data_IF_681913544620
#
_entry.id   IF_681913544620
#
_cell.length_a   1.000
_cell.length_b   1.000
_cell.length_c   1.000
_cell.angle_alpha   90.00
_cell.angle_beta   90.00
_cell.angle_gamma   90.00
#
_symmetry.space_group_name_H-M   'P 1'
#
loop_
_entity.id
_entity.type
_entity.pdbx_description
1 polymer ?
#
# COMPACT_ATOMS: atom_id res chain seq x y z
N UNK A 1 -20.42 -28.74 -50.39
CA UNK A 1 -21.47 -27.71 -51.58
C UNK A 1 -21.14 -26.47 -51.89
N UNK A 2 -20.20 -25.69 -51.93
CA UNK A 2 -19.66 -24.82 -52.87
C UNK A 2 -20.68 -24.95 -54.12
N UNK A 3 -20.87 -23.70 -54.92
CA UNK A 3 -20.07 -22.34 -54.96
C UNK A 3 -20.51 -21.48 -55.69
N UNK A 4 -20.34 -19.96 -56.43
CA UNK A 4 -18.97 -19.23 -56.29
C UNK A 4 -19.73 -17.68 -56.77
N UNK A 5 -18.40 -16.90 -56.79
CA UNK A 5 -18.08 -15.92 -57.31
C UNK A 5 -18.85 -14.69 -56.99
N UNK A 6 -18.21 -13.58 -57.09
CA UNK A 6 -18.40 -12.29 -58.23
C UNK A 6 -16.69 -11.69 -57.22
N UNK A 7 -15.86 -10.95 -58.47
CA UNK A 7 -14.29 -10.96 -57.71
C UNK A 7 -14.11 -9.03 -58.10
N UNK A 8 -13.24 -8.27 -58.12
CA UNK A 8 -12.80 -7.05 -57.92
C UNK A 8 -12.62 -5.68 -58.82
N UNK A 9 -13.12 -4.74 -58.06
CA UNK A 9 -12.59 -3.65 -58.78
C UNK A 9 -12.08 -2.12 -58.08
N UNK A 10 -10.65 -1.76 -58.09
CA UNK A 10 -10.05 -0.67 -58.53
C UNK A 10 -9.94 0.68 -57.90
N UNK A 11 -9.21 0.75 -56.75
CA UNK A 11 -8.63 2.37 -56.91
C UNK A 11 -8.50 2.87 -57.61
N UNK A 12 -8.87 4.41 -57.78
CA UNK A 12 -8.38 5.41 -58.07
C UNK A 12 -7.47 6.12 -57.64
N UNK A 13 -5.72 6.56 -58.02
CA UNK A 13 -4.81 7.64 -57.34
C UNK A 13 -5.28 8.85 -57.36
N UNK A 14 -4.66 9.45 -56.68
CA UNK A 14 -3.76 11.05 -56.01
C UNK A 14 -4.31 12.50 -56.90
N UNK A 15 -4.69 13.49 -56.73
CA UNK A 15 -3.52 14.77 -56.31
C UNK A 15 -4.03 15.28 -55.15
N UNK A 16 -2.65 16.33 -55.09
CA UNK A 16 -2.70 16.69 -54.11
C UNK A 16 -2.42 18.36 -53.52
N UNK A 17 -2.58 18.61 -51.99
CA UNK A 17 -2.56 19.92 -51.61
C UNK A 17 -1.82 20.38 -50.25
N UNK A 18 -0.57 20.51 -50.35
CA UNK A 18 0.48 21.27 -50.03
C UNK A 18 0.26 21.53 -48.28
N UNK A 19 1.22 21.39 -47.58
CA UNK A 19 1.42 21.53 -46.44
C UNK A 19 2.48 22.82 -46.08
N UNK A 20 2.59 23.82 -45.28
CA UNK A 20 3.82 24.53 -45.51
C UNK A 20 4.66 23.95 -44.11
N UNK A 21 6.30 24.10 -44.36
CA UNK A 21 7.09 24.94 -43.56
C UNK A 21 7.43 24.38 -42.27
N UNK A 22 8.58 23.08 -42.24
CA UNK A 22 9.19 22.80 -41.66
C UNK A 22 10.51 23.66 -40.77
N UNK A 23 9.94 24.05 -39.52
CA UNK A 23 11.50 24.72 -38.65
C UNK A 23 12.66 23.77 -37.89
N UNK A 24 14.12 24.02 -38.52
CA UNK A 24 14.78 23.04 -37.42
C UNK A 24 14.62 22.90 -35.91
N UNK A 25 14.91 21.37 -35.53
CA UNK A 25 16.06 20.85 -35.16
C UNK A 25 16.07 21.24 -33.46
N UNK A 26 15.10 20.99 -32.64
CA UNK A 26 15.95 20.98 -31.16
C UNK A 26 15.70 19.40 -30.80
N UNK A 27 16.87 19.07 -30.80
CA UNK A 27 17.33 17.27 -30.52
C UNK A 27 17.04 17.60 -29.26
N UNK A 28 16.23 16.21 -28.32
CA UNK A 28 16.18 15.98 -27.23
C UNK A 28 17.36 16.22 -26.33
N UNK A 29 17.89 17.12 -25.60
CA UNK A 29 18.66 16.91 -24.43
C UNK A 29 18.46 16.01 -23.88
N UNK A 30 19.55 15.07 -23.39
CA UNK A 30 19.58 13.86 -22.89
C UNK A 30 19.67 14.02 -21.36
N UNK A 31 18.01 14.25 -20.78
CA UNK A 31 18.22 14.60 -19.31
C UNK A 31 19.52 13.24 -18.68
N UNK A 32 20.23 13.96 -17.49
CA UNK A 32 21.14 13.12 -17.30
C UNK A 32 20.48 12.27 -16.42
N UNK A 33 20.93 10.89 -16.33
CA UNK A 33 20.23 9.53 -15.71
C UNK A 33 19.98 9.89 -14.11
N UNK A 34 18.87 9.92 -13.67
CA UNK A 34 18.67 9.91 -12.57
C UNK A 34 18.52 9.05 -12.78
N UNK A 35 19.31 8.83 -11.24
CA UNK A 35 20.35 7.26 -10.24
C UNK A 35 18.77 6.26 -10.19
N UNK A 36 18.95 5.40 -10.41
CA UNK A 36 18.17 4.32 -9.73
C UNK A 36 17.78 4.62 -7.93
N UNK A 37 16.23 5.26 -8.13
CA UNK A 37 16.41 5.84 -6.06
C UNK A 37 16.16 4.65 -5.57
N UNK A 38 17.26 4.51 -4.39
CA UNK A 38 16.97 3.44 -3.29
C UNK A 38 15.96 3.20 -2.89
N UNK A 39 15.03 2.36 -3.03
CA UNK A 39 13.71 2.13 -2.66
C UNK A 39 13.13 2.58 -1.39
N UNK A 40 12.68 3.63 -1.94
CA UNK A 40 11.60 4.26 -1.04
C UNK A 40 10.64 3.53 -0.31
N UNK A 41 11.01 3.23 1.03
CA UNK A 41 10.31 2.56 1.78
C UNK A 41 8.49 2.99 1.85
N UNK A 42 7.58 2.03 1.70
CA UNK A 42 6.10 2.41 1.47
C UNK A 42 5.73 2.84 2.42
N UNK A 43 4.84 4.21 2.04
CA UNK A 43 4.19 4.85 3.05
C UNK A 43 3.09 4.11 3.46
N UNK A 44 2.06 4.40 4.16
CA UNK A 44 0.67 4.08 4.94
C UNK A 44 -0.06 3.93 3.54
N UNK A 45 -0.38 4.53 2.69
CA UNK A 45 -1.59 4.97 2.05
C UNK A 45 -1.08 3.99 0.88
N UNK A 46 0.29 3.84 0.91
CA UNK A 46 1.08 2.41 -0.25
C UNK A 46 0.38 1.42 0.12
N UNK A 47 0.49 0.84 1.32
CA UNK A 47 0.13 -0.65 1.70
C UNK A 47 -1.01 -0.91 2.47
N UNK A 48 -2.00 0.69 2.37
CA UNK A 48 -3.72 0.04 2.23
C UNK A 48 -3.71 -0.48 0.69
N UNK A 49 -3.04 0.56 0.09
CA UNK A 49 -3.34 -0.02 -1.36
C UNK A 49 -3.31 -1.21 -1.99
N UNK A 50 -1.63 -1.32 -1.70
CA UNK A 50 -1.44 -3.21 -1.76
C UNK A 50 -2.17 -4.24 -0.53
N UNK A 51 -2.78 -3.70 0.23
CA UNK A 51 -4.11 -5.07 0.95
C UNK A 51 -5.28 -5.38 0.14
N UNK A 52 -5.42 -3.65 0.00
CA UNK A 52 -7.28 -3.66 -0.90
C UNK A 52 -6.46 -4.79 -2.32
N UNK A 53 -5.63 -4.61 -3.14
CA UNK A 53 -4.89 -5.10 -4.12
C UNK A 53 -5.18 -6.69 -3.93
N UNK A 54 -4.58 -6.98 -2.80
CA UNK A 54 -4.13 -7.86 -2.33
C UNK A 54 -5.90 -9.08 -1.83
N UNK A 55 -6.75 -8.12 -1.34
CA UNK A 55 -8.06 -8.59 -0.92
C UNK A 55 -8.65 -9.31 -2.00
N UNK A 56 -8.65 -8.27 -3.32
CA UNK A 56 -9.30 -8.01 -4.29
C UNK A 56 -8.70 -8.65 -5.64
N UNK A 57 -7.73 -9.73 -5.08
CA UNK A 57 -7.23 -10.35 -6.09
C UNK A 57 -7.58 -11.69 -5.68
N UNK A 58 -7.94 -12.00 -4.33
CA UNK A 58 -8.95 -13.31 -3.88
C UNK A 58 -10.34 -13.38 -3.67
N UNK A 59 -11.09 -12.26 -3.77
CA UNK A 59 -12.54 -11.99 -3.77
C UNK A 59 -12.67 -12.18 -2.70
N UNK A 60 -11.76 -11.18 -1.71
CA UNK A 60 -12.21 -10.81 0.09
C UNK A 60 -13.11 -10.35 0.41
N UNK A 61 -13.03 -9.29 -0.05
CA UNK A 61 -13.70 -8.20 0.12
C UNK A 61 -15.42 -8.25 0.62
N UNK A 62 -16.32 -9.77 0.32
CA UNK A 62 -17.38 -9.84 0.91
C UNK A 62 -16.96 -10.00 2.69
N UNK A 63 -16.20 -10.65 2.73
CA UNK A 63 -15.48 -11.37 4.38
C UNK A 63 -14.95 -9.77 5.45
N UNK A 64 -14.53 -8.74 4.82
CA UNK A 64 -14.28 -7.68 5.18
C UNK A 64 -15.13 -6.39 5.78
N UNK A 65 -15.95 -7.13 6.18
CA UNK A 65 -16.98 -6.39 7.24
C UNK A 65 -16.18 -5.73 8.43
N UNK A 66 -16.50 -4.57 8.86
CA UNK A 66 -15.88 -4.15 9.72
C UNK A 66 -15.90 -4.74 11.39
N UNK A 67 -17.29 -5.62 11.11
CA UNK A 67 -17.12 -6.86 12.37
C UNK A 67 -16.41 -7.75 12.28
N UNK A 68 -16.10 -8.35 11.27
CA UNK A 68 -15.07 -9.50 11.03
C UNK A 68 -13.64 -9.17 11.31
N UNK A 69 -13.12 -7.73 10.44
CA UNK A 69 -12.40 -7.13 10.84
C UNK A 69 -11.85 -6.45 11.93
N UNK A 70 -12.44 -6.39 13.10
CA UNK A 70 -12.32 -5.81 14.30
C UNK A 70 -11.51 -7.22 15.05
N UNK A 71 -12.69 -8.09 14.85
CA UNK A 71 -11.96 -9.60 15.39
C UNK A 71 -10.93 -10.37 15.10
N UNK A 72 -10.92 -10.29 13.83
CA UNK A 72 -9.57 -10.37 13.12
C UNK A 72 -8.44 -9.93 13.59
N UNK A 73 -8.41 -8.46 13.98
CA UNK A 73 -7.49 -7.57 14.63
C UNK A 73 -7.21 -8.08 16.26
N UNK A 74 -8.41 -8.79 16.74
CA UNK A 74 -8.04 -8.71 18.31
C UNK A 74 -7.64 -9.96 18.46
N UNK A 75 -7.65 -10.97 17.31
CA UNK A 75 -6.80 -12.18 17.34
C UNK A 75 -5.79 -12.04 17.15
N UNK A 76 -5.03 -11.05 15.97
CA UNK A 76 -3.25 -10.92 15.82
C UNK A 76 -2.58 -10.07 17.15
N UNK A 77 -4.16 -9.31 17.50
CA UNK A 77 -2.82 -8.61 18.96
C UNK A 77 -2.62 -9.38 20.24
N UNK A 78 -3.62 -10.88 19.84
CA UNK A 78 -3.66 -11.86 20.82
C UNK A 78 -2.48 -12.66 20.29
N UNK A 79 -2.26 -13.11 19.68
CA UNK A 79 -0.81 -13.85 19.04
C UNK A 79 0.04 -12.99 19.61
N UNK A 80 0.26 -12.01 18.99
CA UNK A 80 1.53 -11.21 19.45
C UNK A 80 1.35 -10.75 21.35
N UNK A 81 0.33 -11.08 21.82
CA UNK A 81 0.39 -11.35 23.50
C UNK A 81 0.87 -12.68 23.50
N UNK A 82 0.68 -13.44 23.14
CA UNK A 82 1.02 -15.22 23.34
C UNK A 82 2.38 -14.99 23.48
N UNK A 83 3.24 -14.91 22.76
CA UNK A 83 4.65 -14.41 22.39
C UNK A 83 5.48 -13.75 24.15
N UNK A 84 4.90 -13.41 24.38
CA UNK A 84 4.98 -11.84 25.94
C UNK A 84 4.46 -12.71 27.29
N UNK A 85 3.43 -13.50 27.01
CA UNK A 85 2.60 -13.92 28.18
C UNK A 85 3.52 -14.35 29.15
N UNK A 86 4.33 -15.10 29.15
CA UNK A 86 5.17 -16.19 30.21
C UNK A 86 6.57 -15.22 30.78
N UNK A 87 6.99 -14.55 29.70
CA UNK A 87 8.59 -13.55 30.03
C UNK A 87 8.66 -12.91 31.07
N UNK A 88 9.34 -12.96 31.72
CA UNK A 88 9.97 -11.82 32.90
C UNK A 88 10.13 -10.51 32.61
N UNK A 89 9.67 -9.23 33.22
CA UNK A 89 10.39 -7.90 32.22
C UNK A 89 11.57 -8.20 31.40
N UNK A 90 12.89 -8.72 32.38
CA UNK A 90 14.14 -8.89 31.60
C UNK A 90 14.24 -9.89 30.61
N UNK A 91 13.51 -10.53 30.74
CA UNK A 91 13.45 -11.53 29.07
C UNK A 91 12.17 -11.11 28.27
N UNK A 92 11.46 -10.13 28.16
CA UNK A 92 10.66 -9.86 27.47
C UNK A 92 11.56 -8.38 26.98
N UNK A 93 12.26 -7.44 27.56
CA UNK A 93 12.78 -6.45 27.37
C UNK A 93 14.14 -7.40 26.28
N UNK A 94 14.27 -8.37 26.09
CA UNK A 94 15.27 -9.03 25.54
C UNK A 94 14.85 -10.13 23.98
N UNK A 95 13.49 -10.22 23.80
CA UNK A 95 12.64 -10.40 23.00
C UNK A 95 13.08 -10.89 21.37
N UNK A 96 13.57 -9.84 21.14
CA UNK A 96 14.28 -10.09 19.54
C UNK A 96 15.84 -10.02 19.25
N UNK A 97 16.26 -10.75 20.61
CA UNK A 97 17.60 -11.42 20.21
C UNK A 97 17.47 -12.50 19.98
N UNK A 98 16.76 -13.15 20.53
CA UNK A 98 16.68 -14.36 19.66
C UNK A 98 15.96 -14.33 18.29
N UNK A 99 16.14 -14.76 17.00
CA UNK A 99 16.29 -14.71 16.08
C UNK A 99 14.40 -15.19 15.50
N UNK A 100 14.14 -16.67 16.34
CA UNK A 100 12.94 -17.11 15.90
C UNK A 100 11.83 -16.09 16.61
N UNK A 101 12.04 -15.88 17.83
CA UNK A 101 11.12 -15.19 18.85
C UNK A 101 11.01 -13.34 18.07
N UNK A 102 12.15 -12.83 17.35
CA UNK A 102 12.18 -11.52 16.81
C UNK A 102 11.55 -11.90 15.82
N UNK A 103 11.24 -12.97 14.49
CA UNK A 103 10.71 -12.94 13.54
C UNK A 103 9.03 -12.97 13.75
N UNK A 104 8.53 -13.87 14.75
CA UNK A 104 7.59 -13.94 15.55
C UNK A 104 7.08 -12.68 16.24
N UNK A 105 7.57 -12.07 16.51
CA UNK A 105 7.51 -10.64 17.00
C UNK A 105 6.17 -9.84 15.49
N UNK A 106 7.89 -9.49 14.74
CA UNK A 106 7.90 -8.81 13.77
C UNK A 106 6.55 -9.06 12.65
N UNK A 107 5.83 -10.52 12.37
CA UNK A 107 5.18 -10.58 11.64
C UNK A 107 3.69 -10.45 12.45
N UNK A 108 3.58 -10.74 13.98
CA UNK A 108 2.15 -10.25 14.78
C UNK A 108 2.07 -8.74 14.70
N UNK A 109 3.09 -8.22 14.66
CA UNK A 109 2.97 -6.39 14.60
C UNK A 109 2.53 -6.38 13.05
N UNK A 110 2.95 -6.70 12.17
CA UNK A 110 2.84 -6.50 10.84
C UNK A 110 1.28 -7.10 10.54
N UNK A 111 0.76 -8.41 11.47
CA UNK A 111 -0.70 -8.70 10.92
C UNK A 111 -1.76 -7.61 11.72
N UNK A 112 -1.28 -7.42 12.96
CA UNK A 112 -2.07 -6.31 13.73
C UNK A 112 -2.30 -4.68 12.75
N UNK A 113 -1.07 -4.58 12.77
CA UNK A 113 -0.91 -3.31 11.37
C UNK A 113 -1.83 -3.41 10.31
N UNK A 114 -1.39 -4.60 9.27
CA UNK A 114 -2.48 -4.87 8.55
C UNK A 114 -4.39 -4.81 8.43
N UNK A 115 -4.47 -5.57 9.79
CA UNK A 115 -6.08 -5.81 9.82
C UNK A 115 -6.16 -4.19 10.04
N UNK A 116 -5.65 -3.31 11.09
CA UNK A 116 -5.57 -1.69 11.73
C UNK A 116 -6.08 -1.23 10.23
N UNK A 117 -5.23 -1.35 9.13
CA UNK A 117 -5.19 -0.39 7.68
C UNK A 117 -7.07 -0.68 7.14
N UNK A 118 -6.90 -2.01 6.99
CA UNK A 118 -8.01 -2.49 6.01
C UNK A 118 -9.32 -2.41 7.21
N UNK A 119 -9.37 -2.39 8.32
CA UNK A 119 -10.59 -1.76 8.77
C UNK A 119 -10.63 -0.14 8.88
N UNK A 120 -9.61 0.87 9.10
CA UNK A 120 -9.64 2.03 8.39
C UNK A 120 -9.78 2.14 7.19
N UNK A 121 -9.75 1.08 5.85
CA UNK A 121 -10.26 1.49 4.60
C UNK A 121 -11.29 1.30 4.96
N UNK A 122 -12.13 0.21 4.96
CA UNK A 122 -13.82 -0.08 4.78
C UNK A 122 -14.24 0.83 6.08
N UNK A 123 -14.22 1.54 6.78
CA UNK A 123 -14.90 2.63 7.72
C UNK A 123 -14.50 3.81 7.27
N UNK A 124 -13.49 4.44 6.44
CA UNK A 124 -12.92 5.59 5.49
C UNK A 124 -12.66 6.12 6.35
N UNK A 125 -11.59 5.95 7.80
CA UNK A 125 -10.29 6.68 8.43
C UNK A 125 -9.25 6.30 7.80
N UNK A 126 -8.39 7.66 7.52
CA UNK A 126 -6.99 7.91 7.49
C UNK A 126 -6.41 7.98 9.09
N UNK A 127 -5.56 6.50 9.27
CA UNK A 127 -4.82 6.30 10.42
C UNK A 127 -3.69 7.59 10.72
N UNK A 128 -3.38 7.67 9.68
CA UNK A 128 -2.25 8.93 10.03
C UNK A 128 -3.08 10.53 10.69
N UNK A 129 -3.65 10.78 9.70
CA UNK A 129 -4.31 12.34 10.82
C UNK A 129 -5.33 11.74 11.64
N UNK A 130 -5.80 10.36 12.17
CA UNK A 130 -6.53 10.21 13.34
C UNK A 130 -5.63 10.09 14.41
N UNK A 131 -4.03 9.67 13.98
CA UNK A 131 -3.27 9.30 15.16
C UNK A 131 -2.22 10.82 15.73
N UNK A 132 -2.40 11.42 14.71
CA UNK A 132 -1.64 13.12 14.91
C UNK A 132 -2.94 13.96 15.53
N UNK A 133 -3.90 14.29 15.27
CA UNK A 133 -4.95 14.42 16.21
C UNK A 133 -5.47 13.87 17.95
N UNK A 134 -4.84 12.26 17.30
CA UNK A 134 -4.73 12.69 18.84
C UNK A 134 -3.83 12.20 20.05
N UNK A 135 -2.20 12.51 19.21
CA UNK A 135 -1.19 13.22 19.75
C UNK A 135 -1.54 14.53 20.62
N UNK A 136 -2.19 15.49 19.61
CA UNK A 136 -2.58 16.58 20.24
C UNK A 136 -3.10 16.64 21.63
N UNK A 137 -4.53 15.85 21.21
CA UNK A 137 -5.30 15.40 22.65
C UNK A 137 -4.76 14.91 23.59
N UNK A 138 -3.56 14.26 23.37
CA UNK A 138 -3.31 13.33 24.30
C UNK A 138 -1.83 14.74 25.19
N UNK A 139 -1.21 15.27 24.58
CA UNK A 139 -0.32 16.31 24.88
C UNK A 139 -1.02 17.38 25.72
N UNK A 140 -2.22 18.02 25.54
CA UNK A 140 -3.19 18.57 26.41
C UNK A 140 -3.70 18.07 27.66
N UNK A 141 -4.08 16.16 27.41
CA UNK A 141 -4.43 15.78 28.86
C UNK A 141 -3.06 15.19 29.73
N UNK A 142 -1.95 15.12 29.13
CA UNK A 142 -0.75 14.87 29.83
C UNK A 142 0.91 15.78 29.61
N UNK A 143 0.46 16.95 30.21
CA UNK A 143 1.37 17.71 29.59
C UNK A 143 3.13 17.10 30.45
N UNK A 144 4.00 17.38 29.24
CA UNK A 144 5.14 17.59 29.62
C UNK A 144 5.76 17.81 31.72
N UNK A 145 6.09 17.00 32.19
CA UNK A 145 6.68 17.95 33.19
C UNK A 145 7.78 18.83 32.67
N UNK A 146 6.95 20.30 33.39
CA UNK A 146 7.88 21.56 33.54
C UNK A 146 9.47 21.32 33.51
N UNK A 147 9.98 21.97 32.97
CA UNK A 147 11.52 22.18 32.98
C UNK A 147 11.69 23.42 33.87
N UNK A 148 12.54 23.01 35.22
CA UNK A 148 12.86 23.57 35.97
C UNK A 148 13.33 24.85 35.71
#
# INVERSE_FOLDING_TARGET
MKDPETEPGQSPETEPGQSPETEPGHGPESEPGRAPGAGRKPDVAALQRRLAEFAAARDWQPYHTPKNLVSALSVEASELVEIFQWLTPEESARVMSDPETAHRVTDEVADVLAYLLQLCEVLGIDPLSALDAKIDRNERRFPAPGRP
#
